data_IF_782686425536
#
_entry.id   IF_782686425536
#
_cell.length_a   1.000
_cell.length_b   1.000
_cell.length_c   1.000
_cell.angle_alpha   90.00
_cell.angle_beta   90.00
_cell.angle_gamma   90.00
#
_symmetry.space_group_name_H-M   'P 1'
#
loop_
_entity.id
_entity.type
_entity.pdbx_description
1 polymer ?
#
# COMPACT_ATOMS: atom_id res chain seq x y z
N UNK A 1 -14.09 2.72 -3.78
CA UNK A 1 -14.57 1.60 -3.54
C UNK A 1 -14.52 0.50 -2.80
N UNK A 2 -13.11 0.09 -2.52
CA UNK A 2 -13.12 -1.14 -2.32
C UNK A 2 -12.96 -0.53 -0.22
N UNK A 3 -12.45 0.80 0.24
CA UNK A 3 -12.23 0.96 1.80
C UNK A 3 -13.50 0.70 2.42
N UNK A 4 -14.37 1.14 2.26
CA UNK A 4 -16.15 1.13 2.97
C UNK A 4 -16.51 -0.22 3.55
N UNK A 5 -16.05 -1.13 2.63
CA UNK A 5 -16.55 -2.16 3.69
C UNK A 5 -16.13 -3.09 4.68
N UNK A 6 -14.37 -2.81 4.42
CA UNK A 6 -13.28 -3.24 5.07
C UNK A 6 -13.66 -1.90 6.78
N UNK A 7 -13.76 -0.61 6.06
CA UNK A 7 -13.91 0.42 7.42
C UNK A 7 -15.16 -0.26 8.36
N UNK A 8 -16.43 -0.86 7.77
CA UNK A 8 -17.55 -1.06 8.57
C UNK A 8 -17.23 -2.36 8.88
N UNK A 9 -15.99 -3.34 8.64
CA UNK A 9 -16.17 -4.39 9.53
C UNK A 9 -15.03 -4.31 10.21
N UNK A 10 -13.97 -3.22 10.57
CA UNK A 10 -12.94 -3.09 10.94
C UNK A 10 -12.53 -3.70 12.49
N UNK A 11 -14.00 -3.46 13.47
CA UNK A 11 -13.79 -3.76 14.59
C UNK A 11 -13.98 -5.40 14.72
N UNK A 12 -14.47 -6.01 13.34
CA UNK A 12 -15.10 -7.37 13.54
C UNK A 12 -13.42 -8.09 13.06
N UNK A 13 -12.35 -7.21 12.60
CA UNK A 13 -10.83 -7.78 12.33
C UNK A 13 -10.40 -7.82 13.03
N UNK A 14 -10.20 -6.21 14.40
CA UNK A 14 -9.63 -5.84 15.46
C UNK A 14 -10.31 -6.97 16.79
N UNK A 15 -11.40 -8.04 16.51
CA UNK A 15 -11.49 -8.54 17.88
C UNK A 15 -11.25 -9.91 16.88
N UNK A 16 -11.44 -10.80 15.80
CA UNK A 16 -11.23 -11.95 15.16
C UNK A 16 -9.71 -11.98 15.10
N UNK A 17 -8.98 -10.94 15.27
CA UNK A 17 -7.58 -11.18 15.27
C UNK A 17 -7.34 -10.61 16.58
N UNK A 18 -7.09 -10.28 17.59
CA UNK A 18 -6.90 -10.02 19.22
C UNK A 18 -6.43 -8.65 18.88
N UNK A 19 -6.79 -7.67 18.40
CA UNK A 19 -6.33 -6.39 18.31
C UNK A 19 -5.01 -5.89 16.99
N UNK A 20 -4.87 -7.42 16.50
CA UNK A 20 -3.37 -7.39 15.92
C UNK A 20 -2.23 -8.14 16.17
N UNK A 21 -2.64 -8.42 17.97
CA UNK A 21 -1.25 -8.53 18.64
C UNK A 21 -0.60 -9.65 17.65
N UNK A 22 0.75 -9.67 17.74
CA UNK A 22 1.53 -10.02 16.75
C UNK A 22 1.82 -11.22 17.32
N UNK A 23 2.14 -11.41 18.49
CA UNK A 23 2.79 -12.73 19.16
C UNK A 23 1.63 -13.37 19.99
N UNK A 24 0.03 -13.43 19.67
CA UNK A 24 -0.63 -14.77 18.86
C UNK A 24 -1.40 -14.57 17.98
N UNK A 25 -0.57 -14.12 16.51
CA UNK A 25 -1.14 -14.22 15.91
C UNK A 25 -0.43 -15.22 14.78
N UNK A 26 1.18 -14.71 15.13
CA UNK A 26 2.35 -16.00 14.82
C UNK A 26 2.01 -17.36 15.48
N UNK A 27 1.39 -17.77 16.44
CA UNK A 27 0.80 -18.90 17.21
C UNK A 27 -0.45 -19.67 16.42
N UNK A 28 -1.17 -18.70 15.83
CA UNK A 28 -2.28 -19.77 15.27
C UNK A 28 -1.75 -20.48 14.16
N UNK A 29 -2.59 -21.54 14.56
CA UNK A 29 -3.01 -22.89 14.05
C UNK A 29 -3.76 -22.94 12.78
N UNK A 30 -3.21 -23.95 11.86
CA UNK A 30 -4.34 -23.78 10.55
C UNK A 30 -5.76 -23.77 10.61
N UNK A 31 -5.92 -24.34 11.37
CA UNK A 31 -7.42 -24.91 11.58
C UNK A 31 -8.01 -23.59 11.89
N UNK A 32 -7.65 -23.61 12.83
CA UNK A 32 -7.74 -21.47 13.36
C UNK A 32 -8.25 -20.48 12.77
N UNK A 33 -7.07 -20.28 11.37
CA UNK A 33 -7.58 -19.75 10.31
C UNK A 33 -8.46 -20.01 9.19
N UNK A 34 -8.74 -21.60 9.64
CA UNK A 34 -9.62 -22.08 8.63
C UNK A 34 -11.03 -21.59 8.97
N UNK A 35 -11.44 -21.36 10.75
CA UNK A 35 -12.28 -21.29 11.24
C UNK A 35 -12.61 -19.57 11.45
N UNK A 36 -11.54 -19.24 11.09
CA UNK A 36 -11.63 -17.35 11.63
C UNK A 36 -12.09 -16.70 10.13
N UNK A 37 -11.78 -17.93 8.46
CA UNK A 37 -11.80 -17.45 7.66
C UNK A 37 -13.23 -17.24 7.28
N UNK A 38 -14.30 -18.64 7.95
CA UNK A 38 -15.49 -18.46 8.04
C UNK A 38 -16.52 -17.68 8.71
N UNK A 39 -15.42 -17.15 9.10
CA UNK A 39 -16.49 -15.81 10.25
C UNK A 39 -17.15 -14.67 9.58
N UNK A 40 -18.34 -14.61 9.91
CA UNK A 40 -19.12 -13.11 9.32
C UNK A 40 -18.86 -12.10 9.95
N UNK A 41 -18.19 -11.86 10.76
CA UNK A 41 -17.60 -10.50 11.25
C UNK A 41 -16.70 -10.04 10.21
N UNK A 42 -15.32 -11.06 9.98
CA UNK A 42 -14.73 -10.45 8.56
C UNK A 42 -15.29 -10.30 7.34
N UNK A 43 -14.28 -10.42 5.79
CA UNK A 43 -14.43 -10.91 4.64
C UNK A 43 -13.78 -12.18 4.93
N UNK A 44 -14.96 -12.89 4.35
CA UNK A 44 -14.85 -14.51 4.45
C UNK A 44 -13.87 -14.99 3.48
N UNK A 45 -12.49 -15.08 3.73
CA UNK A 45 -11.46 -15.41 2.65
C UNK A 45 -10.30 -16.00 3.18
N UNK A 46 -10.20 -17.64 2.76
CA UNK A 46 -9.01 -17.94 3.44
C UNK A 46 -7.81 -17.54 2.96
N UNK A 47 -7.39 -16.91 1.77
CA UNK A 47 -6.28 -16.16 1.35
C UNK A 47 -5.75 -15.44 1.76
N UNK A 48 -6.91 -14.65 2.32
CA UNK A 48 -6.57 -13.03 2.64
C UNK A 48 -6.49 -13.07 4.24
N UNK A 49 -7.23 -14.12 5.33
CA UNK A 49 -7.21 -14.35 6.49
C UNK A 49 -5.61 -14.90 6.85
N UNK A 50 -4.95 -16.06 6.12
CA UNK A 50 -3.55 -16.63 6.09
C UNK A 50 -2.45 -15.47 6.00
N UNK A 51 -2.68 -14.50 5.17
CA UNK A 51 -1.62 -12.96 5.11
C UNK A 51 -1.91 -12.26 6.06
N UNK A 52 -2.81 -12.21 7.26
CA UNK A 52 -2.75 -11.68 8.50
C UNK A 52 -1.52 -12.36 9.01
N UNK A 53 -1.41 -13.95 9.17
CA UNK A 53 -0.35 -14.38 10.34
C UNK A 53 0.85 -14.35 9.44
N UNK A 54 0.88 -14.39 7.87
CA UNK A 54 1.93 -14.60 7.32
C UNK A 54 2.97 -13.16 7.51
N UNK A 55 2.51 -12.23 7.29
CA UNK A 55 2.92 -10.64 7.51
C UNK A 55 3.10 -10.48 9.29
N UNK A 56 2.09 -10.69 10.25
CA UNK A 56 2.87 -10.74 11.51
C UNK A 56 3.83 -11.47 11.78
N UNK A 57 4.07 -12.55 11.19
CA UNK A 57 5.47 -13.53 11.24
C UNK A 57 6.64 -12.70 10.69
N UNK A 58 6.37 -12.52 9.78
CA UNK A 58 7.50 -10.66 8.90
C UNK A 58 7.63 -10.03 9.76
N UNK A 59 6.69 -9.13 10.53
CA UNK A 59 7.20 -8.15 11.32
C UNK A 59 7.53 -8.38 12.45
N UNK A 60 7.27 -9.61 12.68
CA UNK A 60 8.13 -10.41 13.71
C UNK A 60 9.45 -9.87 13.50
N UNK A 61 10.07 -10.79 12.77
CA UNK A 61 11.55 -10.98 12.41
C UNK A 61 12.13 -9.25 12.09
N UNK A 62 11.09 -8.51 11.50
CA UNK A 62 11.58 -7.14 11.33
C UNK A 62 11.59 -6.54 13.22
N UNK A 63 11.21 -6.59 14.04
CA UNK A 63 10.90 -5.95 15.24
C UNK A 63 12.39 -7.05 16.03
N UNK A 64 12.53 -8.08 15.57
CA UNK A 64 14.41 -8.85 16.47
C UNK A 64 15.10 -8.09 15.95
N UNK A 65 15.31 -8.09 14.55
CA UNK A 65 16.51 -7.73 14.05
C UNK A 65 16.79 -5.86 14.05
N UNK A 66 15.53 -5.07 13.97
CA UNK A 66 15.59 -3.88 13.93
C UNK A 66 14.91 -3.02 15.16
N UNK A 67 14.35 -3.40 16.44
CA UNK A 67 13.86 -3.01 17.85
C UNK A 67 12.53 -3.19 17.43
N UNK A 68 11.88 -2.17 16.00
CA UNK A 68 10.68 -2.00 15.74
C UNK A 68 10.52 -2.06 14.24
N UNK A 69 9.10 -2.40 13.64
CA UNK A 69 9.11 -1.44 12.50
C UNK A 69 9.09 -0.12 11.89
N UNK A 70 8.85 0.47 12.91
CA UNK A 70 8.53 2.36 12.99
C UNK A 70 10.46 2.31 12.39
N UNK A 71 11.14 2.55 13.46
CA UNK A 71 12.99 2.41 13.21
C UNK A 71 13.25 1.60 11.73
N UNK A 72 12.78 0.35 11.92
CA UNK A 72 12.80 -0.40 10.25
C UNK A 72 12.51 0.86 8.75
N UNK A 73 11.22 1.23 9.09
CA UNK A 73 11.03 2.31 7.95
C UNK A 73 11.46 3.40 8.27
N UNK A 74 12.15 4.07 9.54
CA UNK A 74 13.00 5.12 9.31
C UNK A 74 13.95 5.10 8.73
N UNK A 75 14.80 4.05 8.98
CA UNK A 75 16.32 3.70 8.39
C UNK A 75 16.29 3.48 6.76
N UNK A 76 15.08 3.14 6.26
CA UNK A 76 15.18 2.75 4.52
C UNK A 76 15.32 4.12 3.88
N UNK A 77 16.32 4.22 2.95
CA UNK A 77 16.51 5.41 2.25
C UNK A 77 15.51 6.19 1.79
N UNK A 78 14.96 7.80 1.77
CA UNK A 78 14.24 8.15 1.36
C UNK A 78 14.36 8.31 -0.18
N UNK A 79 15.43 8.22 -0.68
CA UNK A 79 15.31 7.77 -2.73
C UNK A 79 15.39 6.71 -3.14
N UNK A 80 15.22 5.78 -2.00
CA UNK A 80 14.98 4.30 -2.58
C UNK A 80 13.47 3.62 -2.40
N UNK A 81 12.22 4.80 -2.35
CA UNK A 81 11.37 4.06 -2.01
C UNK A 81 10.72 2.82 -2.76
N UNK A 82 11.47 2.89 -4.36
CA UNK A 82 10.86 1.59 -5.12
C UNK A 82 11.83 0.42 -4.59
N UNK A 83 13.08 0.63 -4.05
CA UNK A 83 13.48 -0.62 -3.33
C UNK A 83 12.41 -1.42 -2.05
N UNK A 84 12.12 -0.09 -1.13
CA UNK A 84 11.17 -0.61 -0.26
C UNK A 84 10.10 -1.56 -0.48
N UNK A 85 9.32 -0.93 -1.54
CA UNK A 85 8.18 -1.59 -2.08
C UNK A 85 8.15 -3.20 -2.39
N UNK A 86 9.60 -3.26 -3.38
CA UNK A 86 10.16 -4.78 -3.96
C UNK A 86 10.38 -5.36 -2.41
N UNK A 87 10.73 -4.95 -1.70
CA UNK A 87 11.62 -5.61 -0.13
C UNK A 87 10.19 -6.46 0.15
N UNK A 88 9.17 -5.45 0.55
CA UNK A 88 7.94 -5.30 1.06
C UNK A 88 7.11 -6.54 0.33
N UNK A 89 7.32 -6.82 -1.10
CA UNK A 89 6.60 -7.69 -2.02
C UNK A 89 7.55 -9.40 -1.69
N UNK A 90 8.74 -8.82 -1.60
CA UNK A 90 9.44 -9.96 -1.31
C UNK A 90 9.51 -10.73 -0.19
N UNK A 91 9.12 -10.37 0.85
CA UNK A 91 9.06 -10.69 2.26
C UNK A 91 7.88 -10.53 2.74
N UNK A 92 6.78 -9.56 2.55
CA UNK A 92 5.29 -9.78 2.54
C UNK A 92 4.41 -10.74 1.99
N UNK A 93 3.12 -10.70 2.58
CA UNK A 93 2.44 -11.76 1.61
C UNK A 93 1.17 -10.58 1.06
N UNK A 94 1.11 -10.31 0.42
CA UNK A 94 -0.21 -9.67 -0.66
C UNK A 94 0.35 -8.13 -0.47
N UNK A 95 1.68 -8.03 -0.27
CA UNK A 95 2.25 -6.48 0.09
C UNK A 95 2.42 -5.61 -1.80
N UNK A 96 2.41 -6.72 -2.87
CA UNK A 96 3.22 -6.44 -4.59
C UNK A 96 1.75 -5.18 -4.79
N UNK A 97 2.59 -4.68 -5.99
CA UNK A 97 1.90 -3.73 -6.82
C UNK A 97 1.52 -2.88 -5.50
N UNK A 98 0.33 -1.69 -5.81
CA UNK A 98 -0.13 -0.01 -5.01
C UNK A 98 -0.49 -0.89 -3.95
N UNK A 99 -0.98 -1.90 -2.97
CA UNK A 99 -0.87 -2.05 -2.28
C UNK A 99 0.04 -2.05 -0.90
N UNK A 100 1.13 -2.31 -1.29
CA UNK A 100 2.47 -1.71 -0.68
C UNK A 100 2.21 -0.22 -0.29
N UNK A 101 3.00 1.03 -1.40
CA UNK A 101 2.19 1.94 -1.44
C UNK A 101 1.43 2.91 -0.73
N UNK A 102 0.52 2.30 -0.97
CA UNK A 102 -0.87 2.81 0.10
C UNK A 102 -0.88 2.74 1.54
N UNK A 103 -0.34 1.29 2.06
CA UNK A 103 -0.04 1.04 3.18
C UNK A 103 1.04 2.16 3.70
N UNK A 104 2.16 2.37 3.22
CA UNK A 104 3.23 3.60 3.59
C UNK A 104 2.79 4.71 3.31
N UNK A 105 1.62 4.86 2.76
CA UNK A 105 1.30 6.61 3.04
C UNK A 105 0.40 6.37 3.88
N UNK A 106 -0.39 5.36 4.49
CA UNK A 106 -1.40 5.67 5.74
C UNK A 106 -0.47 5.44 6.82
N UNK A 107 0.87 4.69 7.02
CA UNK A 107 2.17 4.90 7.91
C UNK A 107 2.77 6.08 8.08
N UNK A 108 2.51 7.12 7.00
CA UNK A 108 3.00 8.65 6.64
C UNK A 108 4.77 8.20 6.41
N UNK A 109 5.06 7.52 5.70
CA UNK A 109 6.12 7.08 5.21
C UNK A 109 5.95 7.93 3.76
N UNK A 110 6.89 8.87 2.86
CA UNK A 110 6.88 9.64 1.91
C UNK A 110 7.06 8.65 0.79
N UNK A 111 5.99 8.34 -0.05
CA UNK A 111 6.00 7.38 -1.20
C UNK A 111 5.06 7.88 -2.41
N UNK A 112 5.34 7.57 -3.70
CA UNK A 112 4.47 7.94 -4.71
C UNK A 112 3.60 6.88 -4.95
N UNK A 113 2.23 6.86 -6.24
CA UNK A 113 1.59 5.76 -6.35
C UNK A 113 1.83 5.74 -7.68
N UNK A 114 1.69 4.58 -8.43
CA UNK A 114 1.73 4.09 -10.03
C UNK A 114 -0.02 3.90 -10.48
N UNK A 115 -0.32 5.04 -10.25
CA UNK A 115 -1.85 5.45 -10.86
C UNK A 115 -1.44 4.84 -12.56
N UNK A 116 -2.58 4.92 -13.17
CA UNK A 116 -3.02 4.99 -14.47
C UNK A 116 -2.60 6.40 -14.85
N UNK A 117 -2.66 7.60 -14.27
CA UNK A 117 -2.40 8.21 -14.68
C UNK A 117 -0.84 8.66 -14.35
N UNK A 118 -0.48 8.55 -13.52
CA UNK A 118 1.47 8.06 -13.55
C UNK A 118 1.63 7.78 -14.32
N UNK A 119 1.72 6.50 -14.70
CA UNK A 119 1.75 5.49 -15.43
C UNK A 119 1.41 6.38 -17.39
N UNK A 120 0.12 7.12 -17.98
CA UNK A 120 0.28 7.47 -18.83
C UNK A 120 1.25 8.78 -19.25
N UNK A 121 1.55 9.56 -17.86
CA UNK A 121 1.76 10.71 -17.61
C UNK A 121 4.13 10.28 -18.28
N UNK A 122 4.11 9.65 -18.11
CA UNK A 122 5.49 8.68 -17.91
C UNK A 122 5.72 8.00 -19.56
N UNK A 123 4.73 7.15 -19.88
CA UNK A 123 4.35 7.06 -21.27
C UNK A 123 4.34 8.34 -22.14
N UNK A 124 3.64 8.83 -22.12
CA UNK A 124 3.16 9.90 -22.76
C UNK A 124 4.48 11.56 -23.18
N UNK A 125 5.22 11.44 -22.15
CA UNK A 125 6.64 12.27 -22.63
C UNK A 125 8.19 11.09 -22.76
N UNK A 126 7.25 10.13 -23.07
CA UNK A 126 8.90 9.03 -23.52
C UNK A 126 9.84 8.43 -22.62
N UNK A 127 9.67 8.31 -21.40
CA UNK A 127 10.16 8.00 -20.04
C UNK A 127 9.87 6.67 -19.75
N UNK A 128 9.26 6.32 -20.36
CA UNK A 128 9.12 4.53 -20.22
C UNK A 128 8.17 4.05 -21.05
N UNK A 129 8.70 3.29 -22.15
CA UNK A 129 8.14 2.07 -23.24
C UNK A 129 7.93 0.67 -23.08
N UNK A 130 8.60 0.21 -21.74
CA UNK A 130 8.38 -1.67 -21.26
C UNK A 130 6.96 -1.47 -20.45
N UNK A 131 7.31 -2.56 -20.25
CA UNK A 131 6.40 -2.83 -19.00
C UNK A 131 6.45 -1.92 -17.69
N UNK A 132 5.36 -1.53 -16.97
CA UNK A 132 5.44 -0.35 -15.72
C UNK A 132 6.20 -1.16 -14.74
N UNK A 133 6.06 -2.79 -14.31
CA UNK A 133 6.92 -3.23 -13.04
C UNK A 133 8.05 -3.77 -13.49
N UNK A 134 8.76 -3.27 -14.87
CA UNK A 134 10.07 -3.70 -15.15
C UNK A 134 11.12 -2.71 -14.27
N UNK A 135 12.52 -3.36 -13.95
CA UNK A 135 13.21 -3.19 -13.51
C UNK A 135 13.71 -1.16 -13.78
N UNK A 136 13.72 -1.44 -14.75
CA UNK A 136 14.43 -0.19 -16.18
C UNK A 136 13.36 0.95 -15.52
N UNK A 137 11.70 0.20 -15.61
CA UNK A 137 10.79 1.40 -15.57
C UNK A 137 10.65 1.84 -13.99
N UNK A 138 10.81 1.48 -12.99
CA UNK A 138 10.44 1.60 -11.80
C UNK A 138 11.63 2.69 -11.57
N UNK A 139 13.05 2.41 -11.87
CA UNK A 139 14.53 2.98 -11.76
C UNK A 139 14.08 4.11 -12.66
N UNK A 140 13.71 4.31 -13.59
CA UNK A 140 13.36 5.35 -14.06
C UNK A 140 12.79 6.30 -13.50
N UNK A 141 11.26 5.89 -13.43
CA UNK A 141 10.10 6.40 -12.59
C UNK A 141 10.90 7.38 -10.89
N UNK A 142 11.41 5.96 -10.17
CA UNK A 142 12.14 6.78 -8.68
C UNK A 142 13.20 7.47 -9.13
N UNK A 143 13.93 7.91 -9.98
CA UNK A 143 14.78 8.72 -10.25
C UNK A 143 14.15 9.75 -10.85
N UNK A 144 13.07 10.10 -11.75
CA UNK A 144 12.79 11.51 -11.93
C UNK A 144 11.96 11.89 -10.50
N UNK A 145 11.07 11.25 -9.75
CA UNK A 145 10.45 11.56 -8.76
C UNK A 145 11.56 12.22 -7.54
N UNK A 146 12.41 11.83 -7.33
CA UNK A 146 13.77 12.02 -6.94
C UNK A 146 14.30 13.46 -7.21
N UNK A 147 14.46 13.90 -8.56
CA UNK A 147 15.23 14.72 -9.03
C UNK A 147 14.02 15.86 -9.15
N UNK A 148 12.72 15.68 -8.69
CA UNK A 148 11.64 16.67 -8.61
C UNK A 148 11.52 16.96 -7.24
N UNK A 149 11.82 16.09 -6.28
CA UNK A 149 12.03 15.85 -4.97
C UNK A 149 13.00 17.45 -4.61
N UNK A 150 14.55 16.96 -5.29
CA UNK A 150 15.13 17.95 -4.96
C UNK A 150 14.95 19.42 -5.75
N UNK A 151 14.46 19.24 -7.20
CA UNK A 151 14.17 20.61 -7.27
C UNK A 151 13.27 21.35 -6.83
N UNK A 152 12.14 21.08 -6.46
CA UNK A 152 11.10 21.52 -5.96
C UNK A 152 10.89 21.84 -4.49
N UNK A 153 11.16 20.43 -3.74
CA UNK A 153 11.50 20.53 -2.30
C UNK A 153 9.94 19.78 -1.46
N UNK A 154 9.22 19.80 -2.89
CA UNK A 154 7.93 18.92 -2.22
C UNK A 154 7.89 17.40 -2.11
N UNK A 155 7.40 16.77 -1.28
CA UNK A 155 7.00 15.43 -1.09
C UNK A 155 6.86 14.36 -1.81
N UNK A 156 7.44 13.49 -2.14
CA UNK A 156 6.86 12.30 -3.24
C UNK A 156 5.67 12.29 -3.55
N UNK A 157 4.68 12.20 -2.17
CA UNK A 157 3.25 12.23 -2.33
C UNK A 157 2.88 13.45 -3.06
N UNK A 158 3.55 14.65 -2.55
CA UNK A 158 2.33 15.61 -3.22
C UNK A 158 2.77 16.04 -4.67
N UNK A 159 4.20 14.99 -5.12
CA UNK A 159 4.56 15.26 -6.12
C UNK A 159 4.06 14.11 -7.32
N UNK A 160 3.41 13.00 -6.51
CA UNK A 160 2.36 12.16 -7.44
C UNK A 160 1.00 12.47 -7.33
N UNK A 161 0.78 13.61 -6.70
CA UNK A 161 -0.20 14.09 -6.94
C UNK A 161 -0.64 14.80 -8.05
N UNK A 162 0.25 15.79 -8.20
CA UNK A 162 0.19 16.63 -9.07
C UNK A 162 0.96 16.05 -10.36
N UNK A 163 1.59 14.93 -10.66
CA UNK A 163 1.46 14.58 -11.80
C UNK A 163 0.47 13.63 -12.32
N UNK A 164 -0.65 13.18 -11.19
CA UNK A 164 -1.52 12.77 -11.57
C UNK A 164 -2.89 13.39 -12.11
N UNK A 165 -2.91 14.38 -11.08
CA UNK A 165 -4.04 15.46 -11.87
C UNK A 165 -3.33 16.94 -12.84
N UNK A 166 -2.00 16.66 -13.23
CA UNK A 166 -1.75 17.25 -14.32
C UNK A 166 -1.99 16.59 -15.73
N UNK A 167 -2.49 15.27 -15.57
CA UNK A 167 -3.18 14.46 -16.94
C UNK A 167 -4.52 13.64 -16.89
N UNK A 168 -4.73 13.56 -18.07
CA UNK A 168 -6.09 12.50 -17.93
C UNK A 168 -7.26 13.44 -18.01
N UNK A 169 -8.53 12.66 -17.74
CA UNK A 169 -9.68 13.26 -17.17
C UNK A 169 -9.93 13.23 -15.82
N UNK A 170 -9.87 14.10 -15.30
CA UNK A 170 -10.27 14.47 -13.72
C UNK A 170 -11.19 14.47 -13.18
N UNK A 171 -11.85 13.37 -12.74
CA UNK A 171 -13.04 12.93 -12.19
C UNK A 171 -13.15 13.30 -10.62
N UNK A 172 -13.85 14.62 -10.63
CA UNK A 172 -14.27 15.01 -9.61
C UNK A 172 -15.27 14.18 -8.91
N UNK A 173 -15.25 13.52 -7.36
CA UNK A 173 -16.23 12.64 -7.02
C UNK A 173 -17.36 13.20 -6.04
N UNK A 174 -17.87 14.46 -7.25
CA UNK A 174 -19.05 14.87 -6.49
C UNK A 174 -20.49 14.24 -6.52
N UNK A 175 -20.63 13.74 -5.65
CA UNK A 175 -22.38 12.95 -5.76
C UNK A 175 -22.90 14.09 -5.69
N UNK A 176 -23.12 14.68 -6.41
CA UNK A 176 -24.61 15.37 -7.19
C UNK A 176 -25.74 15.00 -6.31
N UNK A 177 -25.98 15.92 -5.13
CA UNK A 177 -27.40 15.52 -4.52
C UNK A 177 -28.48 15.89 -5.38
N UNK A 178 -29.19 14.91 -5.77
CA UNK A 178 -30.11 14.90 -6.58
C UNK A 178 -31.15 15.80 -5.65
N UNK A 179 -31.41 16.88 -6.69
CA UNK A 179 -32.57 18.18 -6.31
C UNK A 179 -33.83 17.17 -6.42
N UNK A 180 -34.21 16.97 -5.07
CA UNK A 180 -35.81 16.50 -5.48
C UNK A 180 -36.86 17.14 -6.10
N UNK A 181 -37.08 16.46 -6.79
CA UNK A 181 -38.85 17.61 -7.77
C UNK A 181 -39.54 17.04 -7.29
N UNK A 182 -40.13 17.90 -6.62
CA UNK A 182 -42.03 18.00 -6.01
C UNK A 182 -42.57 17.25 -7.03
#
# INVERSE_FOLDING_TARGET
MVTRIIDIKWAGFEEVFWNFDIDKLILMPDDMLERKAADTKIIRNYTKVKTVRDNAMWLKEICEEYGSVSEWLALWPADDVVGLWLYMKKHGSRLGGNTGPYALRRLGKDTFILSSDVEAYFRGHKLIDGGLMTKRSLTTIQDTFNQWQKQSGYSLQALSQIVAYSVGDNRVGFSAESVGDE
#
